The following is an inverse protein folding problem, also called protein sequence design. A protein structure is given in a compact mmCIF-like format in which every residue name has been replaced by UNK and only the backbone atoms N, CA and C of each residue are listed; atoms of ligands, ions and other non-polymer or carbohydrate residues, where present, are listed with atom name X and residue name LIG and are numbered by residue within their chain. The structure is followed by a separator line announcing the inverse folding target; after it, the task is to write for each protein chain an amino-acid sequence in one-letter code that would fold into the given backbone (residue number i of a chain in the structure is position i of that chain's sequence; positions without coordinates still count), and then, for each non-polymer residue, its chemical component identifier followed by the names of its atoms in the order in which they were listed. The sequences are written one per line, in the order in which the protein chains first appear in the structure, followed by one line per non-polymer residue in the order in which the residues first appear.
data_IF_139818852048
#
_entry.id   IF_139818852048
#
_cell.length_a   1.000
_cell.length_b   1.000
_cell.length_c   1.000
_cell.angle_alpha   90.00
_cell.angle_beta   90.00
_cell.angle_gamma   90.00
#
_symmetry.space_group_name_H-M   'P 1'
#
loop_
_entity.id
_entity.type
_entity.pdbx_description
1 polymer ?
#
# COMPACT_ATOMS: atom_id res chain seq x y z
N UNK A 1 -1.04 -6.56 -46.48
CA UNK A 1 -0.02 -4.88 -46.26
C UNK A 1 0.75 -4.87 -44.76
N UNK A 2 1.54 -4.64 -44.22
CA UNK A 2 1.74 -4.18 -42.95
C UNK A 2 1.24 -2.85 -42.59
N UNK A 3 0.66 -3.01 -41.30
CA UNK A 3 0.06 -1.88 -41.12
C UNK A 3 0.89 -1.09 -41.08
N UNK A 4 0.88 0.24 -40.58
CA UNK A 4 2.16 1.57 -40.48
C UNK A 4 2.81 1.18 -38.76
N UNK A 5 2.19 0.42 -38.17
CA UNK A 5 2.76 0.20 -36.52
C UNK A 5 3.28 -1.51 -36.54
N UNK A 6 4.01 -1.65 -35.65
CA UNK A 6 4.69 -3.30 -35.34
C UNK A 6 3.32 -3.71 -34.23
N UNK A 7 3.67 -4.73 -34.63
CA UNK A 7 2.54 -5.43 -33.45
C UNK A 7 3.78 -5.63 -32.15
N UNK A 8 2.89 -5.17 -30.70
CA UNK A 8 4.02 -5.59 -29.47
C UNK A 8 4.23 -6.99 -29.46
N UNK A 9 3.18 -7.95 -29.61
CA UNK A 9 3.86 -9.12 -30.03
C UNK A 9 4.95 -9.80 -30.46
N UNK A 10 5.42 -8.97 -32.06
CA UNK A 10 6.59 -9.15 -32.70
C UNK A 10 7.58 -8.66 -32.27
N UNK A 11 7.91 -7.67 -31.03
CA UNK A 11 8.69 -7.09 -30.67
C UNK A 11 9.96 -7.80 -29.91
N UNK A 12 11.76 -8.12 -30.98
CA UNK A 12 12.43 -9.10 -30.42
C UNK A 12 13.97 -8.25 -30.43
N UNK A 13 14.83 -8.82 -30.23
CA UNK A 13 16.49 -7.95 -30.01
C UNK A 13 17.21 -7.80 -30.89
N UNK A 14 16.34 -8.31 -32.78
CA UNK A 14 17.19 -8.51 -33.81
C UNK A 14 16.87 -7.25 -34.58
N UNK A 15 15.58 -6.77 -34.71
CA UNK A 15 15.09 -5.89 -35.07
C UNK A 15 15.86 -4.43 -34.70
N UNK A 16 16.32 -3.46 -35.73
CA UNK A 16 16.67 -2.14 -34.50
C UNK A 16 15.94 -1.17 -34.95
N UNK A 17 14.94 -0.79 -35.79
CA UNK A 17 14.03 -0.11 -35.50
C UNK A 17 12.58 -0.22 -35.07
N UNK A 18 12.02 -0.15 -34.24
CA UNK A 18 10.22 -0.46 -33.67
C UNK A 18 9.59 0.61 -33.82
N UNK A 19 8.37 1.13 -34.40
CA UNK A 19 7.32 1.29 -34.08
C UNK A 19 6.39 1.06 -34.09
N UNK A 20 5.20 1.71 -32.59
CA UNK A 20 4.50 0.78 -31.87
C UNK A 20 3.45 2.05 -31.50
N UNK A 21 2.15 1.09 -32.12
CA UNK A 21 0.68 2.29 -31.31
C UNK A 21 0.42 1.50 -30.34
N UNK A 22 0.61 2.29 -28.76
CA UNK A 22 0.89 1.75 -27.69
C UNK A 22 -0.30 2.34 -26.63
N UNK A 23 -0.95 1.53 -25.54
CA UNK A 23 -1.50 2.38 -24.12
C UNK A 23 -0.55 2.59 -23.25
N UNK A 24 -0.85 3.18 -22.44
CA UNK A 24 0.34 3.10 -20.90
C UNK A 24 -0.97 2.67 -19.80
N UNK A 25 -0.79 0.72 -19.54
CA UNK A 25 -2.11 0.73 -18.87
C UNK A 25 -1.61 1.11 -17.46
N UNK A 26 -0.62 0.75 -17.52
CA UNK A 26 0.20 1.40 -15.86
C UNK A 26 1.79 1.83 -15.47
N UNK A 27 2.24 2.62 -14.83
CA UNK A 27 3.31 3.47 -14.63
C UNK A 27 3.73 3.24 -13.23
N UNK A 28 4.63 3.66 -12.82
CA UNK A 28 5.20 3.71 -11.74
C UNK A 28 6.92 3.64 -11.53
N UNK A 29 7.12 4.62 -10.63
CA UNK A 29 8.85 5.05 -10.25
C UNK A 29 9.48 3.81 -9.21
N UNK A 30 10.27 3.35 -9.79
CA UNK A 30 11.13 2.15 -9.34
C UNK A 30 12.42 2.85 -8.41
N UNK A 31 13.04 2.88 -7.44
CA UNK A 31 13.74 3.34 -6.39
C UNK A 31 14.59 2.12 -5.85
N UNK A 32 15.84 2.16 -6.52
CA UNK A 32 16.90 0.90 -6.24
C UNK A 32 17.46 1.50 -5.09
N UNK A 33 18.27 0.55 -4.44
CA UNK A 33 19.16 0.60 -2.95
C UNK A 33 19.73 1.80 -3.13
N UNK A 34 20.68 2.23 -4.09
CA UNK A 34 21.26 3.68 -4.28
C UNK A 34 20.74 4.46 -4.76
N UNK A 35 19.44 4.79 -4.30
CA UNK A 35 18.47 6.26 -4.88
C UNK A 35 18.55 6.22 -6.21
N UNK A 36 18.73 5.27 -7.01
CA UNK A 36 18.60 5.34 -8.42
C UNK A 36 17.17 4.90 -8.88
N UNK A 37 16.72 6.31 -9.57
CA UNK A 37 15.07 5.63 -9.79
C UNK A 37 14.92 5.87 -11.37
N UNK A 38 14.05 4.67 -11.59
CA UNK A 38 13.56 4.83 -13.37
C UNK A 38 11.87 4.61 -12.98
N UNK A 39 11.90 4.69 -14.09
CA UNK A 39 10.29 4.49 -14.48
C UNK A 39 10.07 3.77 -15.26
N UNK A 40 8.89 2.87 -14.61
CA UNK A 40 8.55 1.52 -15.53
C UNK A 40 6.89 1.46 -15.88
N UNK A 41 6.81 1.25 -16.92
CA UNK A 41 5.35 1.06 -17.26
C UNK A 41 4.90 -0.14 -18.00
N UNK A 42 3.75 -0.49 -18.13
CA UNK A 42 3.43 -1.55 -19.19
C UNK A 42 2.59 -1.16 -20.67
N UNK A 43 3.23 -1.19 -21.83
CA UNK A 43 2.51 -0.77 -22.77
C UNK A 43 1.70 -1.92 -23.50
N UNK A 44 0.50 -1.21 -24.03
CA UNK A 44 -0.39 -2.34 -24.31
C UNK A 44 -0.92 -2.06 -26.08
N UNK A 45 -0.80 -2.95 -26.96
CA UNK A 45 -1.01 -2.96 -27.92
C UNK A 45 -2.77 -3.61 -28.58
N UNK A 46 -3.29 -2.74 -29.61
CA UNK A 46 -4.59 -3.06 -30.10
C UNK A 46 -5.05 -5.00 -29.76
N UNK A 47 -3.95 -5.83 -30.20
CA UNK A 47 -4.22 -7.05 -29.50
C UNK A 47 -4.30 -7.22 -28.45
N UNK A 48 -4.12 -6.58 -27.39
CA UNK A 48 -3.70 -6.74 -25.99
C UNK A 48 -3.03 -7.02 -25.72
N UNK A 49 -1.75 -7.25 -26.59
CA UNK A 49 -0.53 -7.87 -26.11
C UNK A 49 0.08 -6.61 -25.33
N UNK A 50 1.10 -7.27 -23.98
CA UNK A 50 1.69 -6.44 -23.56
C UNK A 50 2.95 -6.40 -22.69
N UNK A 51 3.65 -5.24 -23.11
CA UNK A 51 5.48 -5.34 -23.14
C UNK A 51 5.68 -4.34 -22.05
N UNK A 52 6.55 -4.91 -21.26
CA UNK A 52 7.18 -4.06 -19.96
C UNK A 52 8.16 -3.14 -20.67
N UNK A 53 8.13 -1.43 -20.66
CA UNK A 53 9.19 -0.33 -20.38
C UNK A 53 9.61 0.32 -19.60
N UNK A 54 10.89 0.93 -19.61
CA UNK A 54 11.42 1.33 -18.65
C UNK A 54 12.27 2.90 -19.16
N UNK A 55 12.13 3.60 -18.03
CA UNK A 55 12.93 5.43 -18.77
C UNK A 55 14.01 5.16 -17.89
N UNK A 56 15.26 5.41 -18.22
CA UNK A 56 16.50 5.70 -17.26
C UNK A 56 16.64 7.15 -16.32
N UNK A 57 16.98 6.95 -15.49
CA UNK A 57 16.85 8.31 -14.36
C UNK A 57 17.12 9.50 -15.55
N UNK A 58 17.77 9.50 -15.87
CA UNK A 58 17.97 11.03 -16.56
C UNK A 58 17.34 11.34 -17.68
N UNK A 59 16.01 10.86 -18.17
CA UNK A 59 15.10 10.78 -19.03
C UNK A 59 13.73 11.10 -18.27
N UNK A 60 13.89 10.77 -17.15
CA UNK A 60 12.43 10.89 -16.55
C UNK A 60 11.73 12.17 -16.29
N UNK A 61 12.69 13.39 -16.16
CA UNK A 61 12.70 14.47 -15.62
C UNK A 61 11.71 15.34 -17.39
N UNK A 62 12.34 14.52 -18.33
CA UNK A 62 11.85 14.67 -19.90
C UNK A 62 10.31 14.17 -20.41
N UNK A 63 10.05 12.91 -19.88
CA UNK A 63 9.15 12.15 -20.54
C UNK A 63 8.10 11.79 -18.95
N UNK A 64 8.43 12.00 -17.86
CA UNK A 64 7.50 11.56 -16.43
C UNK A 64 6.62 12.40 -16.47
N UNK A 65 6.75 14.15 -16.94
CA UNK A 65 5.20 15.14 -17.18
C UNK A 65 4.63 14.88 -18.14
N UNK A 66 4.96 13.98 -18.85
CA UNK A 66 4.22 14.24 -20.44
C UNK A 66 3.73 12.74 -20.81
N UNK A 67 4.03 11.58 -20.13
CA UNK A 67 3.62 10.50 -19.89
C UNK A 67 2.15 10.68 -18.99
N UNK A 68 1.28 9.86 -19.51
CA UNK A 68 0.23 9.80 -18.53
C UNK A 68 -0.74 8.58 -19.00
N UNK A 69 -1.21 7.60 -17.48
CA UNK A 69 -1.86 6.48 -17.85
C UNK A 69 -3.11 6.45 -18.59
N UNK A 70 -3.22 5.29 -19.40
CA UNK A 70 -4.95 5.06 -19.73
C UNK A 70 -4.57 6.14 -21.47
N UNK A 71 -3.58 7.08 -21.27
CA UNK A 71 -3.53 7.25 -22.62
C UNK A 71 -2.98 6.34 -23.57
N UNK A 72 -3.09 7.29 -25.05
CA UNK A 72 -2.46 6.17 -26.16
C UNK A 72 -0.74 7.02 -27.34
N UNK A 73 -0.31 6.57 -27.13
CA UNK A 73 1.01 7.32 -27.56
C UNK A 73 1.48 6.33 -29.01
N UNK A 74 2.09 7.16 -29.82
CA UNK A 74 3.34 6.33 -30.96
C UNK A 74 4.39 6.04 -30.03
N UNK A 75 4.92 5.39 -30.18
CA UNK A 75 6.56 5.19 -29.08
C UNK A 75 7.15 4.65 -30.64
N UNK A 76 8.58 5.09 -31.01
CA UNK A 76 9.65 4.69 -32.15
C UNK A 76 10.66 5.27 -31.49
N UNK A 77 12.01 4.74 -32.13
CA UNK A 77 13.20 4.85 -31.77
C UNK A 77 13.81 4.60 -30.40
N UNK A 78 13.06 3.39 -29.49
CA UNK A 78 14.05 2.88 -28.29
C UNK A 78 14.33 1.69 -28.65
N UNK A 79 14.83 1.23 -27.56
CA UNK A 79 16.29 0.09 -27.77
C UNK A 79 15.40 -1.26 -26.78
N UNK A 80 15.71 -2.50 -27.59
CA UNK A 80 14.60 -3.10 -26.78
C UNK A 80 15.88 -4.36 -26.32
N UNK A 81 15.65 -4.82 -25.23
CA UNK A 81 16.86 -5.80 -24.22
C UNK A 81 15.69 -6.80 -23.68
N UNK A 82 16.55 -8.51 -23.52
CA UNK A 82 16.01 -9.12 -23.01
C UNK A 82 15.19 -9.12 -21.89
N UNK A 83 13.87 -9.43 -21.20
CA UNK A 83 13.05 -9.26 -20.09
C UNK A 83 13.89 -10.55 -18.86
N UNK A 84 15.05 -9.76 -17.93
CA UNK A 84 15.69 -10.55 -17.08
C UNK A 84 15.22 -9.73 -15.73
N UNK A 85 14.20 -9.26 -15.98
CA UNK A 85 13.33 -8.38 -14.74
C UNK A 85 12.91 -8.91 -13.56
N UNK A 86 13.02 -9.22 -12.42
CA UNK A 86 12.67 -10.21 -11.28
C UNK A 86 11.58 -10.40 -11.06
N UNK A 87 10.76 -9.26 -11.47
CA UNK A 87 9.36 -9.04 -11.42
C UNK A 87 8.68 -8.83 -12.64
N UNK A 88 7.97 -9.96 -13.62
CA UNK A 88 7.76 -9.75 -14.95
C UNK A 88 6.31 -9.56 -14.38
N UNK A 89 5.71 -8.49 -15.17
CA UNK A 89 4.32 -8.10 -14.93
C UNK A 89 3.34 -8.51 -16.87
N UNK A 90 4.18 -9.02 -17.67
CA UNK A 90 3.89 -9.75 -18.82
C UNK A 90 4.47 -10.48 -19.17
N UNK A 91 4.36 -11.84 -19.87
CA UNK A 91 5.13 -13.06 -20.40
C UNK A 91 6.20 -12.55 -21.23
N UNK A 92 5.83 -11.46 -21.67
CA UNK A 92 6.85 -10.72 -22.74
C UNK A 92 8.56 -11.27 -22.87
N UNK A 93 9.25 -11.82 -23.58
CA UNK A 93 10.67 -12.37 -23.95
C UNK A 93 11.68 -11.17 -23.60
N UNK A 94 10.87 -9.70 -24.26
CA UNK A 94 11.75 -8.60 -24.39
C UNK A 94 11.26 -7.05 -23.50
N UNK A 95 12.20 -6.53 -23.06
CA UNK A 95 11.74 -5.41 -22.29
C UNK A 95 12.14 -3.88 -23.18
N UNK A 96 11.61 -3.19 -23.19
CA UNK A 96 11.79 -1.82 -23.79
C UNK A 96 11.97 -0.45 -23.21
N UNK A 97 13.43 -0.32 -23.73
CA UNK A 97 14.50 1.06 -22.71
C UNK A 97 13.83 2.27 -23.39
N UNK A 98 13.42 3.26 -23.02
CA UNK A 98 13.46 4.79 -23.33
C UNK A 98 14.76 5.32 -22.94
N UNK A 99 14.92 6.00 -24.20
CA UNK A 99 16.06 7.09 -24.07
C UNK A 99 15.94 8.44 -24.41
N UNK A 100 16.02 9.26 -24.42
CA UNK A 100 16.99 10.59 -24.97
C UNK A 100 16.10 10.77 -25.99
N UNK A 101 16.62 9.99 -27.31
CA UNK A 101 16.28 9.73 -28.88
C UNK A 101 15.11 9.15 -29.52
N UNK A 102 14.47 8.32 -28.34
CA UNK A 102 13.15 7.88 -27.99
C UNK A 102 12.08 8.89 -28.63
N UNK A 103 11.29 8.99 -29.37
CA UNK A 103 10.22 10.01 -30.13
C UNK A 103 9.03 9.34 -29.69
N UNK A 104 8.17 9.73 -28.71
CA UNK A 104 6.89 9.65 -28.29
C UNK A 104 6.30 10.81 -28.26
N UNK A 105 4.83 10.52 -28.39
CA UNK A 105 4.09 11.52 -28.73
C UNK A 105 2.23 10.90 -28.62
N UNK A 106 1.32 11.82 -28.02
CA UNK A 106 0.23 11.45 -27.94
C UNK A 106 -0.84 11.08 -29.15
N UNK A 107 -1.13 10.16 -29.73
CA UNK A 107 -2.11 9.83 -30.62
C UNK A 107 -3.17 9.13 -30.31
N UNK A 108 -4.57 9.56 -30.79
CA UNK A 108 -5.37 8.79 -30.16
C UNK A 108 -5.91 7.42 -31.11
N UNK A 109 -5.73 5.77 -30.57
CA UNK A 109 -5.65 5.09 -30.87
C UNK A 109 -7.13 4.28 -30.12
N UNK A 110 -8.66 4.41 -30.73
CA UNK A 110 -9.88 4.21 -30.30
C UNK A 110 -10.20 2.54 -29.96
N UNK A 111 -9.11 2.16 -31.09
CA UNK A 111 -9.51 0.54 -31.17
C UNK A 111 -8.06 -0.19 -30.27
N UNK A 112 -7.40 0.13 -29.61
CA UNK A 112 -6.66 -0.27 -28.66
C UNK A 112 -7.78 -0.21 -27.40
N UNK A 113 -8.10 -1.31 -26.70
CA UNK A 113 -9.17 -1.76 -25.65
C UNK A 113 -8.62 -1.18 -24.79
N UNK A 114 -9.41 -0.60 -23.82
CA UNK A 114 -9.19 -0.03 -22.68
C UNK A 114 -9.21 -0.94 -21.39
N UNK A 115 -8.04 -0.78 -21.00
CA UNK A 115 -6.88 -2.02 -19.63
C UNK A 115 -8.26 -2.86 -19.70
N UNK A 116 -8.62 -4.13 -20.01
CA UNK A 116 -9.80 -4.90 -19.79
C UNK A 116 -9.11 -5.83 -18.90
N UNK A 117 -9.55 -5.69 -17.39
CA UNK A 117 -8.85 -6.70 -16.06
C UNK A 117 -9.31 -8.59 -16.91
N UNK A 118 -7.99 -8.75 -17.28
CA UNK A 118 -7.99 -10.57 -17.42
C UNK A 118 -8.27 -10.91 -16.08
N UNK A 119 -9.31 -11.16 -15.20
CA UNK A 119 -8.77 -11.76 -14.08
C UNK A 119 -8.79 -13.70 -14.02
N UNK A 120 -7.23 -13.39 -13.62
CA UNK A 120 -7.09 -15.27 -13.46
C UNK A 120 -7.47 -16.01 -11.84
N UNK A 121 -8.68 -17.03 -12.50
CA UNK A 121 -9.20 -18.06 -11.40
C UNK A 121 -8.00 -17.84 -10.28
N UNK A 122 -8.79 -17.78 -8.68
CA UNK A 122 -7.89 -18.34 -7.87
C UNK A 122 -7.52 -19.51 -7.96
N UNK A 123 -8.25 -20.77 -8.57
CA UNK A 123 -7.27 -21.97 -9.11
C UNK A 123 -6.31 -21.89 -9.61
N UNK A 124 -6.07 -21.11 -10.01
CA UNK A 124 -4.80 -20.63 -11.18
C UNK A 124 -3.76 -20.08 -10.76
N UNK A 125 -3.98 -19.10 -9.83
CA UNK A 125 -2.97 -18.93 -8.36
C UNK A 125 -2.34 -19.77 -7.38
N UNK A 126 -3.29 -20.41 -7.26
CA UNK A 126 -2.78 -21.90 -6.36
C UNK A 126 -2.27 -23.03 -7.22
N UNK A 127 -2.05 -22.95 -7.77
CA UNK A 127 -1.92 -24.30 -8.71
C UNK A 127 -0.40 -24.38 -8.95
N UNK A 128 0.35 -24.66 -7.97
CA UNK A 128 1.40 -25.59 -7.92
C UNK A 128 1.21 -26.98 -7.09
N UNK A 129 0.02 -27.22 -7.37
CA UNK A 129 -0.65 -28.26 -7.00
C UNK A 129 -0.86 -28.52 -5.43
N UNK A 130 -2.30 -28.46 -5.03
CA UNK A 130 -2.94 -30.11 -4.85
C UNK A 130 -4.78 -29.40 -5.07
N UNK A 131 -5.86 -30.48 -4.91
CA UNK A 131 -6.66 -31.36 -5.32
C UNK A 131 -8.07 -30.52 -5.31
N UNK A 132 -9.18 -30.17 -5.75
CA UNK A 132 -10.08 -30.75 -6.03
C UNK A 132 -11.27 -29.34 -5.51
N UNK A 133 -12.28 -29.18 -6.03
CA UNK A 133 -13.16 -27.87 -5.66
C UNK A 133 -14.34 -28.35 -4.54
N UNK A 134 -14.57 -27.12 -4.04
CA UNK A 134 -15.80 -27.25 -2.93
C UNK A 134 -16.77 -26.14 -3.09
N UNK A 135 -17.94 -25.93 -3.28
CA UNK A 135 -18.72 -24.92 -4.13
C UNK A 135 -19.69 -24.69 -2.62
N UNK A 136 -19.45 -23.45 -1.88
CA UNK A 136 -19.76 -22.99 -0.89
C UNK A 136 -19.92 -21.54 -1.23
N UNK A 137 -20.94 -21.10 -1.76
CA UNK A 137 -21.61 -19.44 -1.51
C UNK A 137 -21.53 -19.56 0.22
N UNK A 138 -20.75 -18.55 0.51
CA UNK A 138 -21.10 -17.99 2.05
C UNK A 138 -22.04 -16.59 1.95
N UNK A 139 -23.44 -16.93 2.02
CA UNK A 139 -24.58 -15.77 2.56
C UNK A 139 -24.02 -15.27 4.05
N UNK A 140 -23.42 -14.20 3.98
CA UNK A 140 -23.32 -13.31 5.24
C UNK A 140 -24.27 -12.37 5.43
N UNK A 141 -24.64 -12.46 6.12
CA UNK A 141 -26.64 -11.87 7.32
C UNK A 141 -25.79 -10.70 8.01
N UNK A 142 -26.08 -9.77 7.72
CA UNK A 142 -25.63 -8.32 8.26
C UNK A 142 -26.84 -7.98 8.96
N UNK A 143 -27.03 -7.41 10.44
CA UNK A 143 -27.45 -6.78 11.14
C UNK A 143 -27.19 -5.09 11.22
N UNK A 144 -28.27 -4.37 10.94
CA UNK A 144 -28.51 -2.82 10.60
C UNK A 144 -27.28 -1.78 11.91
N UNK A 145 -26.01 -1.28 11.31
CA UNK A 145 -25.33 -1.52 12.58
C UNK A 145 -23.83 -0.47 12.04
N UNK A 146 -23.11 0.30 12.91
CA UNK A 146 -22.17 0.93 12.27
C UNK A 146 -20.97 0.40 11.83
N UNK A 147 -20.37 0.47 10.22
CA UNK A 147 -19.81 -0.13 9.20
C UNK A 147 -18.52 -0.48 10.37
N UNK A 148 -17.80 0.71 10.89
CA UNK A 148 -16.30 0.14 11.85
C UNK A 148 -16.64 -0.56 12.82
N UNK A 149 -17.89 -1.02 13.29
CA UNK A 149 -18.06 -1.77 14.75
C UNK A 149 -18.37 -3.31 13.86
N UNK A 150 -18.95 -3.30 12.66
CA UNK A 150 -19.09 -4.70 11.89
C UNK A 150 -17.87 -5.08 11.76
N UNK A 151 -16.80 -4.31 10.77
CA UNK A 151 -15.35 -4.92 10.28
C UNK A 151 -14.75 -5.14 11.44
N UNK A 152 -14.80 -4.34 12.68
CA UNK A 152 -14.51 -4.39 14.21
C UNK A 152 -14.50 -6.18 14.53
N UNK A 153 -16.42 -6.53 14.63
CA UNK A 153 -16.43 -7.58 15.08
C UNK A 153 -16.35 -8.67 13.85
N UNK A 154 -16.42 -8.42 13.13
CA UNK A 154 -15.87 -9.69 11.76
C UNK A 154 -14.13 -10.20 12.49
N UNK A 155 -13.18 -8.95 12.26
CA UNK A 155 -11.98 -9.22 12.31
C UNK A 155 -11.52 -9.65 13.47
N UNK A 156 -11.83 -9.32 14.58
CA UNK A 156 -11.75 -9.51 16.21
C UNK A 156 -13.26 -10.07 16.69
N UNK A 157 -13.55 -10.91 16.42
CA UNK A 157 -14.72 -11.82 17.09
C UNK A 157 -14.08 -12.06 18.53
N UNK A 158 -15.07 -12.00 19.68
CA UNK A 158 -14.84 -11.59 20.94
C UNK A 158 -13.54 -10.63 21.47
N UNK A 159 -13.59 -9.71 20.92
CA UNK A 159 -12.51 -9.28 21.36
C UNK A 159 -12.12 -8.18 22.69
N UNK A 160 -13.37 -8.12 23.33
CA UNK A 160 -13.28 -7.92 24.71
C UNK A 160 -13.08 -9.11 25.54
N UNK A 161 -13.10 -10.04 25.34
CA UNK A 161 -12.54 -10.94 26.36
C UNK A 161 -11.43 -11.79 25.35
N UNK A 162 -10.56 -11.50 24.51
CA UNK A 162 -9.44 -11.63 23.53
C UNK A 162 -8.66 -10.78 23.62
N UNK A 163 -9.06 -9.59 23.92
CA UNK A 163 -8.07 -7.99 23.99
C UNK A 163 -6.19 -8.23 24.50
N UNK A 164 -6.09 -9.28 25.55
CA UNK A 164 -5.09 -9.62 25.73
C UNK A 164 -4.36 -10.39 25.74
N UNK A 165 -5.20 -11.54 24.79
CA UNK A 165 -4.15 -12.82 24.36
C UNK A 165 -3.04 -12.68 23.02
N UNK A 166 -2.09 -12.95 23.28
CA UNK A 166 -1.13 -12.27 22.18
C UNK A 166 -1.42 -12.84 21.22
N UNK A 167 -1.60 -14.39 20.76
CA UNK A 167 -2.01 -15.45 19.56
C UNK A 167 -3.20 -14.56 18.54
N UNK A 168 -3.65 -14.56 19.47
CA UNK A 168 -5.25 -14.00 19.22
C UNK A 168 -4.94 -12.48 18.17
N UNK A 169 -4.15 -11.25 18.93
CA UNK A 169 -3.71 -10.22 18.12
C UNK A 169 -2.69 -10.40 17.28
N UNK A 170 -1.42 -11.54 17.52
CA UNK A 170 -1.38 -11.41 16.35
C UNK A 170 -1.37 -12.12 14.96
N UNK A 171 -2.34 -12.61 14.80
CA UNK A 171 -2.82 -13.69 13.54
C UNK A 171 -3.99 -12.47 12.57
N UNK A 172 -4.50 -11.69 13.30
CA UNK A 172 -5.53 -10.64 13.18
C UNK A 172 -5.27 -8.61 12.57
N UNK A 173 -5.57 -8.48 11.70
CA UNK A 173 -4.87 -7.02 10.84
C UNK A 173 -6.47 -6.64 10.33
N UNK A 174 -6.91 -5.44 10.82
CA UNK A 174 -7.51 -4.49 10.02
C UNK A 174 -7.22 -3.44 8.70
N UNK A 175 -6.98 -3.81 7.28
CA UNK A 175 -6.75 -3.07 6.48
C UNK A 175 -7.65 -1.97 5.84
N UNK A 176 -6.61 -0.98 5.24
CA UNK A 176 -7.57 0.18 4.37
C UNK A 176 -6.61 0.87 3.76
N UNK A 177 -6.80 1.67 2.93
CA UNK A 177 -6.33 2.48 2.13
C UNK A 177 -5.75 4.15 2.54
N UNK A 178 -5.84 4.56 3.90
CA UNK A 178 -6.25 5.95 3.95
C UNK A 178 -5.84 5.60 6.02
N UNK A 179 -4.49 6.81 5.91
CA UNK A 179 -4.34 6.72 7.29
C UNK A 179 -5.30 7.28 8.40
N UNK A 180 -5.92 8.01 7.68
CA UNK A 180 -7.42 8.82 8.77
C UNK A 180 -8.45 7.93 9.07
N UNK A 181 -8.79 6.86 8.08
CA UNK A 181 -9.56 5.65 8.13
C UNK A 181 -8.84 4.32 9.19
N UNK A 182 -7.06 4.35 8.89
CA UNK A 182 -6.83 3.77 10.37
C UNK A 182 -7.06 4.68 11.64
N UNK A 183 -6.77 5.73 11.30
CA UNK A 183 -6.85 6.35 12.81
C UNK A 183 -7.94 6.16 13.18
N UNK A 184 -9.27 6.35 12.83
CA UNK A 184 -10.58 6.34 12.88
C UNK A 184 -11.20 4.60 13.81
N UNK A 185 -10.51 3.87 12.70
CA UNK A 185 -11.01 2.47 13.30
C UNK A 185 -10.00 2.36 14.74
N UNK A 186 -8.65 2.69 14.58
CA UNK A 186 -7.85 2.20 15.86
C UNK A 186 -8.61 2.58 17.49
N UNK A 187 -8.68 4.55 17.16
CA UNK A 187 -9.39 5.10 17.82
C UNK A 187 -10.82 4.72 18.70
N UNK A 188 -11.47 4.08 17.65
CA UNK A 188 -12.63 3.35 17.92
C UNK A 188 -12.54 1.90 19.27
N UNK A 189 -11.64 0.99 18.03
CA UNK A 189 -11.26 -0.20 19.13
C UNK A 189 -10.76 0.20 20.61
N UNK A 190 -9.91 1.30 20.58
CA UNK A 190 -9.00 1.20 22.09
C UNK A 190 -10.15 1.79 23.09
N UNK A 191 -11.26 2.80 22.58
CA UNK A 191 -12.46 2.86 22.96
C UNK A 191 -13.08 1.18 23.82
N UNK A 192 -13.10 0.38 23.30
CA UNK A 192 -13.75 -0.66 23.47
C UNK A 192 -12.74 -1.48 24.83
N UNK A 193 -11.67 -1.35 24.65
CA UNK A 193 -10.05 -2.07 25.19
C UNK A 193 -10.87 -1.75 26.96
N UNK A 194 -11.07 -2.74 27.56
CA UNK A 194 -10.79 -2.22 28.93
C UNK A 194 -9.70 -2.07 29.26
N UNK A 195 -9.53 -0.48 30.51
CA UNK A 195 -8.41 -0.43 31.25
C UNK A 195 -8.30 1.15 30.92
N UNK A 196 -7.20 1.70 32.00
CA UNK A 196 -6.67 3.23 31.64
C UNK A 196 -5.75 3.06 31.18
N UNK A 197 -6.41 4.62 30.30
CA UNK A 197 -5.35 4.33 28.70
C UNK A 197 -4.86 5.47 29.39
N UNK A 198 -3.52 5.51 28.88
CA UNK A 198 -2.26 6.59 29.04
C UNK A 198 -2.12 7.66 27.73
N UNK A 199 -2.45 9.32 27.86
CA UNK A 199 -2.35 9.77 26.78
C UNK A 199 -0.77 10.44 26.80
N UNK A 200 -0.53 10.36 25.41
CA UNK A 200 1.33 10.72 25.31
C UNK A 200 1.38 11.98 24.21
N UNK A 201 1.63 13.34 24.48
CA UNK A 201 1.87 14.41 23.18
C UNK A 201 3.33 14.32 23.38
N UNK A 202 3.55 14.83 21.88
CA UNK A 202 5.40 14.99 21.01
C UNK A 202 5.25 16.41 21.66
N UNK A 203 6.65 16.70 21.45
CA UNK A 203 7.07 17.46 21.23
C UNK A 203 7.56 18.27 20.04
N UNK A 204 7.11 18.84 19.12
CA UNK A 204 7.27 19.80 17.64
C UNK A 204 8.23 20.94 17.73
N UNK A 205 9.12 20.71 16.82
CA UNK A 205 9.95 21.87 16.54
C UNK A 205 10.13 21.97 15.10
N UNK A 206 10.07 23.07 14.39
CA UNK A 206 10.65 23.72 13.08
C UNK A 206 12.48 23.41 13.06
N UNK A 207 13.20 23.13 11.96
CA UNK A 207 14.36 23.90 11.61
C UNK A 207 14.37 24.43 10.08
N UNK A 208 14.68 25.96 10.77
CA UNK A 208 14.52 26.38 9.34
C UNK A 208 15.62 26.07 8.58
N UNK A 209 16.19 26.00 7.35
CA UNK A 209 17.08 26.07 6.30
C UNK A 209 17.59 27.90 6.26
N UNK A 210 18.84 27.80 6.79
CA UNK A 210 18.72 29.54 6.83
C UNK A 210 17.76 30.62 5.36
N UNK A 211 17.49 31.91 6.09
CA UNK A 211 17.23 33.17 5.52
C UNK A 211 16.31 33.62 6.40
N UNK A 212 16.37 34.88 6.69
CA UNK A 212 15.40 36.08 7.15
C UNK A 212 14.52 35.71 8.12
N UNK A 213 14.22 35.81 9.14
CA UNK A 213 13.33 36.39 9.98
C UNK A 213 12.10 35.99 9.69
N UNK A 214 11.27 34.80 10.01
CA UNK A 214 9.38 34.98 10.47
C UNK A 214 9.88 34.18 11.66
N UNK A 215 8.66 34.44 12.41
CA UNK A 215 8.46 34.01 13.60
C UNK A 215 8.38 32.45 14.01
N UNK A 216 8.65 31.72 14.86
CA UNK A 216 8.67 30.78 15.19
C UNK A 216 7.80 29.84 14.73
N UNK A 217 7.52 29.10 14.01
CA UNK A 217 6.55 28.19 13.52
C UNK A 217 5.59 27.76 14.87
N UNK A 218 4.28 28.65 15.01
CA UNK A 218 3.37 28.20 16.05
C UNK A 218 3.28 26.33 16.50
N UNK A 219 4.18 26.50 17.56
CA UNK A 219 3.88 24.66 18.13
C UNK A 219 2.38 24.20 17.68
N UNK A 220 1.56 24.85 18.45
CA UNK A 220 0.03 24.55 17.34
C UNK A 220 -0.07 24.36 16.55
N UNK A 221 0.25 24.55 15.33
CA UNK A 221 0.36 24.75 13.95
C UNK A 221 0.96 22.89 13.71
N UNK A 222 2.62 23.03 13.99
CA UNK A 222 3.40 21.93 14.34
C UNK A 222 2.59 20.34 14.66
N UNK A 223 1.79 21.02 15.33
CA UNK A 223 0.89 19.66 16.39
C UNK A 223 -0.24 19.03 15.07
N UNK A 224 -0.67 20.30 14.36
CA UNK A 224 -1.81 19.08 13.46
C UNK A 224 -0.88 18.50 12.56
N UNK A 225 0.22 18.67 11.99
CA UNK A 225 1.00 18.16 10.78
C UNK A 225 0.75 16.60 10.95
N UNK A 226 0.06 15.39 10.48
CA UNK A 226 0.37 14.89 10.33
C UNK A 226 0.44 14.11 8.72
N UNK A 227 1.58 13.23 8.97
CA UNK A 227 2.26 12.31 8.18
C UNK A 227 2.30 10.98 8.16
N UNK A 228 2.35 9.65 7.47
CA UNK A 228 2.75 8.79 7.28
C UNK A 228 4.17 7.66 8.17
N UNK A 229 5.25 8.86 8.29
CA UNK A 229 6.11 8.59 8.99
C UNK A 229 6.45 9.26 10.46
N UNK A 230 5.49 9.37 10.75
CA UNK A 230 5.31 10.01 11.80
C UNK A 230 4.22 9.45 13.05
N UNK A 231 4.39 9.33 14.42
CA UNK A 231 3.56 9.63 15.15
C UNK A 231 2.58 10.64 15.21
N UNK A 232 1.12 10.61 15.60
CA UNK A 232 0.28 11.60 16.09
C UNK A 232 0.92 12.73 17.24
N UNK A 233 0.73 13.92 17.07
CA UNK A 233 1.19 14.49 18.50
C UNK A 233 0.71 14.18 19.77
N UNK A 234 -0.47 13.46 19.45
CA UNK A 234 -1.27 13.24 20.41
C UNK A 234 -1.97 12.02 20.28
N UNK A 235 -1.68 10.79 21.10
CA UNK A 235 -2.25 9.26 21.03
C UNK A 235 -2.66 8.72 22.55
N UNK A 236 -3.64 7.71 22.30
CA UNK A 236 -3.76 6.98 23.97
C UNK A 236 -2.94 6.15 23.60
N UNK A 237 -2.91 5.21 24.49
CA UNK A 237 -2.37 3.44 25.08
C UNK A 237 -2.82 3.06 26.02
N UNK A 238 -2.79 2.04 26.12
CA UNK A 238 -3.85 0.92 26.93
C UNK A 238 -2.73 0.07 26.67
N UNK A 239 -1.87 -0.83 28.04
CA UNK A 239 -1.65 -2.16 28.59
C UNK A 239 -2.46 -3.06 27.34
N UNK A 240 -1.87 -4.28 26.72
CA UNK A 240 -2.04 -5.07 25.92
C UNK A 240 -2.92 -4.40 24.65
N UNK A 241 -2.27 -3.01 24.18
CA UNK A 241 -2.63 -2.67 22.79
C UNK A 241 -1.53 -3.16 22.12
N UNK A 242 -1.90 -3.71 20.36
CA UNK A 242 -1.29 -3.91 19.67
C UNK A 242 -0.48 -2.58 19.19
N UNK A 243 0.90 -2.33 19.10
CA UNK A 243 1.60 -1.28 18.55
C UNK A 243 2.04 -1.69 17.21
N UNK A 244 2.77 -0.84 16.48
CA UNK A 244 3.54 -0.99 15.29
C UNK A 244 4.93 0.23 14.91
N UNK A 245 6.08 -0.41 15.39
CA UNK A 245 7.21 0.26 15.05
C UNK A 245 7.31 1.32 13.61
N UNK A 246 7.40 2.61 13.88
CA UNK A 246 7.81 3.61 12.32
C UNK A 246 9.01 3.56 12.14
N UNK A 247 10.29 3.41 13.19
CA UNK A 247 11.79 3.55 12.73
C UNK A 247 12.45 2.00 13.88
N UNK A 248 13.43 1.84 13.30
CA UNK A 248 14.49 0.77 13.55
C UNK A 248 15.15 1.37 15.20
N UNK A 249 14.58 0.62 16.12
CA UNK A 249 15.02 1.11 17.27
C UNK A 249 16.77 0.50 17.81
N UNK A 250 16.78 -0.66 17.18
CA UNK A 250 18.53 -1.33 17.05
C UNK A 250 18.45 -2.10 15.84
N UNK A 251 19.78 -1.73 15.09
CA UNK A 251 19.78 -2.32 13.53
C UNK A 251 20.75 -3.59 13.97
N UNK A 252 21.10 -3.88 15.26
CA UNK A 252 21.97 -5.33 15.61
C UNK A 252 21.12 -6.30 16.17
N UNK A 253 19.57 -5.76 17.05
CA UNK A 253 18.85 -6.33 17.69
C UNK A 253 17.82 -6.69 16.75
N UNK A 254 17.60 -6.25 15.64
CA UNK A 254 16.26 -7.02 15.12
C UNK A 254 15.05 -5.67 15.05
N UNK A 255 15.19 -5.23 15.79
CA UNK A 255 13.72 -4.69 15.90
C UNK A 255 13.28 -3.47 14.67
N UNK A 256 12.76 -3.50 14.13
CA UNK A 256 13.13 -2.54 12.62
C UNK A 256 11.15 -2.21 12.62
N UNK A 257 11.34 -1.11 11.52
CA UNK A 257 10.20 -0.19 11.29
C UNK A 257 9.63 -1.54 10.75
N UNK A 258 8.08 -1.29 10.91
CA UNK A 258 6.73 -2.54 10.80
C UNK A 258 6.93 -3.99 11.41
N UNK A 259 7.89 -3.78 12.57
CA UNK A 259 8.02 -5.10 13.54
C UNK A 259 6.59 -4.80 14.56
N UNK A 260 5.52 -5.14 14.60
CA UNK A 260 4.48 -5.44 15.88
C UNK A 260 5.25 -6.37 16.96
N UNK A 261 4.19 -5.10 17.98
CA UNK A 261 4.74 -5.62 19.46
C UNK A 261 3.41 -4.99 20.35
N UNK A 262 3.01 -5.62 21.20
CA UNK A 262 2.25 -5.79 22.06
C UNK A 262 2.59 -4.81 23.51
N UNK A 263 2.00 -3.72 23.69
CA UNK A 263 2.56 -3.02 24.76
C UNK A 263 2.22 -3.69 26.04
N UNK A 264 3.29 -3.81 27.26
CA UNK A 264 3.48 -4.67 28.50
C UNK A 264 3.31 -3.74 29.74
N UNK A 265 4.04 -2.85 29.25
CA UNK A 265 4.19 -1.25 30.00
C UNK A 265 4.16 0.02 29.87
N UNK A 266 3.79 0.82 30.87
CA UNK A 266 2.92 2.18 29.95
C UNK A 266 4.17 3.26 31.29
N UNK A 267 5.35 3.45 30.83
CA UNK A 267 6.36 4.85 31.61
C UNK A 267 5.85 5.96 30.82
N UNK A 268 6.12 6.87 31.81
CA UNK A 268 6.00 8.13 31.21
C UNK A 268 7.16 8.38 30.19
N UNK A 269 8.56 7.93 30.08
CA UNK A 269 9.84 8.10 29.16
C UNK A 269 9.85 6.99 28.40
N UNK A 270 9.76 5.82 29.29
CA UNK A 270 9.70 4.60 28.24
C UNK A 270 9.02 3.49 28.02
N UNK A 271 8.68 2.82 27.30
CA UNK A 271 7.23 1.82 26.67
C UNK A 271 8.20 0.53 26.90
N UNK A 272 7.53 -0.18 27.64
CA UNK A 272 8.00 -1.57 27.53
C UNK A 272 6.89 -2.50 26.40
N UNK A 273 7.58 -3.25 25.65
CA UNK A 273 6.48 -3.85 24.70
C UNK A 273 6.90 -4.99 24.24
N UNK A 274 6.22 -6.40 24.07
CA UNK A 274 6.63 -7.66 23.64
C UNK A 274 6.38 -7.75 22.36
N UNK A 275 7.57 -8.49 21.12
CA UNK A 275 7.18 -8.97 19.99
C UNK A 275 6.50 -9.50 19.66
N UNK A 276 5.63 -9.71 18.75
CA UNK A 276 4.52 -10.71 18.02
C UNK A 276 4.64 -10.67 16.69
N UNK A 277 6.09 -10.05 15.47
CA UNK A 277 6.38 -10.19 14.19
C UNK A 277 7.52 -10.21 14.21
N UNK A 278 7.68 -10.84 13.36
CA UNK A 278 9.38 -10.73 12.76
C UNK A 278 9.68 -11.93 13.06
N UNK A 279 11.68 -11.79 13.52
CA UNK A 279 12.52 -12.99 14.06
C UNK A 279 12.49 -12.64 15.68
N UNK A 280 12.04 -12.00 16.26
CA UNK A 280 12.29 -11.87 17.50
C UNK A 280 11.01 -11.67 18.43
N UNK A 281 10.26 -12.85 17.73
CA UNK A 281 8.67 -12.93 18.71
C UNK A 281 8.76 -13.37 19.88
N UNK A 282 8.47 -13.22 20.87
CA UNK A 282 8.14 -13.15 22.46
C UNK A 282 9.69 -12.47 22.78
N UNK A 283 10.07 -11.66 22.47
CA UNK A 283 11.25 -10.71 23.22
C UNK A 283 10.70 -9.59 23.89
N UNK A 284 11.09 -9.21 24.83
CA UNK A 284 10.83 -7.74 25.23
C UNK A 284 11.72 -6.29 24.71
N UNK A 285 11.20 -5.48 24.56
CA UNK A 285 11.99 -4.12 23.98
C UNK A 285 11.21 -2.98 24.81
N UNK A 286 12.48 -2.62 24.96
CA UNK A 286 12.01 -0.99 25.41
C UNK A 286 12.30 0.11 24.28
N UNK A 287 11.12 0.76 24.35
CA UNK A 287 11.00 1.82 23.43
C UNK A 287 11.20 3.27 24.03
N UNK A 288 12.22 4.12 23.67
CA UNK A 288 12.49 4.87 23.95
C UNK A 288 11.46 6.50 23.24
N UNK A 289 10.95 7.76 24.01
CA UNK A 289 11.28 8.50 22.99
C UNK A 289 12.64 9.00 21.76
N UNK A 290 11.89 9.41 20.52
CA UNK A 290 12.83 9.50 19.30
C UNK A 290 12.36 10.82 18.82
N UNK A 291 13.81 11.36 18.05
CA UNK A 291 13.82 12.51 17.39
C UNK A 291 13.05 12.30 15.83
N UNK A 292 12.20 12.62 15.55
CA UNK A 292 11.65 12.02 13.94
C UNK A 292 11.41 13.51 13.06
N UNK A 293 11.64 13.06 11.55
CA UNK A 293 11.85 13.75 10.63
C UNK A 293 10.45 13.54 9.49
N UNK A 294 9.88 13.57 8.77
CA UNK A 294 9.41 13.06 7.93
C UNK A 294 10.26 12.58 6.70
N UNK A 295 10.41 11.60 5.68
CA UNK A 295 11.54 11.20 4.99
C UNK A 295 11.65 12.39 3.63
N UNK A 296 10.36 12.60 3.21
CA UNK A 296 9.96 13.50 2.50
C UNK A 296 8.41 14.64 2.72
N UNK A 297 9.66 15.57 2.57
CA UNK A 297 8.37 16.84 3.22
C UNK A 297 8.40 18.24 2.13
N UNK A 298 7.28 18.62 1.28
CA UNK A 298 7.05 19.63 0.82
C UNK A 298 6.93 20.89 1.31
N UNK A 299 7.24 20.92 2.87
CA UNK A 299 7.07 21.98 3.62
C UNK A 299 8.08 22.99 3.60
N UNK A 300 7.99 24.08 3.57
CA UNK A 300 9.29 25.17 3.47
C UNK A 300 10.15 25.35 4.71
N UNK A 301 9.94 24.21 5.87
CA UNK A 301 10.55 23.72 7.36
C UNK A 301 10.76 22.66 7.20
N UNK A 302 12.18 21.77 7.57
CA UNK A 302 12.34 20.68 8.65
C UNK A 302 11.37 20.49 10.08
N UNK A 303 10.09 20.07 9.94
CA UNK A 303 10.00 19.28 10.90
C UNK A 303 10.52 18.30 11.67
N UNK A 304 10.62 18.30 13.26
CA UNK A 304 11.32 17.45 14.14
C UNK A 304 10.40 17.20 15.25
N UNK A 305 9.68 15.94 15.38
CA UNK A 305 8.85 15.45 16.15
C UNK A 305 9.30 14.34 17.28
N UNK A 306 9.68 14.95 18.51
CA UNK A 306 10.25 13.77 19.57
C UNK A 306 8.41 13.10 20.10
N UNK A 307 8.70 12.10 19.85
CA UNK A 307 7.55 10.86 20.47
C UNK A 307 7.69 9.67 20.11
N UNK A 308 7.58 8.47 20.82
CA UNK A 308 7.67 7.33 21.15
C UNK A 308 7.84 6.87 19.14
N UNK A 309 8.28 6.31 18.50
CA UNK A 309 8.52 5.92 17.38
C UNK A 309 7.40 4.44 17.26
N UNK A 310 5.79 4.44 17.20
CA UNK A 310 4.89 3.81 17.23
C UNK A 310 3.46 4.22 16.89
N UNK A 311 3.10 3.66 16.00
CA UNK A 311 1.32 3.63 15.84
C UNK A 311 0.71 2.65 16.50
N UNK A 312 -0.80 2.54 16.69
CA UNK A 312 -1.76 1.73 16.97
C UNK A 312 -1.58 0.52 16.05
N UNK A 313 -2.02 -0.76 16.12
CA UNK A 313 -1.97 -1.42 15.15
C UNK A 313 -3.04 -2.70 15.09
N UNK A 314 -4.33 -2.40 15.58
CA UNK A 314 -5.43 -2.88 15.02
C UNK A 314 -5.83 -3.05 13.64
N UNK A 315 -6.20 -1.44 12.82
CA UNK A 315 -5.35 -1.45 11.93
C UNK A 315 -4.39 -1.11 11.74
N UNK A 316 -4.21 -1.26 10.12
CA UNK A 316 -3.25 -0.30 9.30
C UNK A 316 -3.42 -0.12 7.66
N UNK A 317 -2.63 0.77 7.08
CA UNK A 317 -3.20 0.60 5.82
C UNK A 317 -2.17 -0.28 4.77
N UNK A 318 -2.96 -0.88 3.71
CA UNK A 318 -2.32 -1.52 2.65
C UNK A 318 -1.34 -1.64 2.40
N UNK A 319 -0.37 -0.44 1.84
CA UNK A 319 0.73 -0.44 2.19
C UNK A 319 1.40 -0.64 3.20
N UNK A 320 1.64 -0.29 4.36
CA UNK A 320 2.56 -0.97 5.51
C UNK A 320 1.69 -2.46 6.28
N UNK A 321 0.89 -3.03 5.39
CA UNK A 321 0.83 -4.49 5.95
C UNK A 321 1.51 -5.38 4.92
N UNK A 322 2.94 -4.79 4.46
CA UNK A 322 3.60 -5.31 3.28
C UNK A 322 4.66 -5.97 4.24
N UNK A 323 4.59 -7.21 3.99
CA UNK A 323 5.69 -8.05 4.58
C UNK A 323 5.31 -8.64 5.82
N UNK A 324 4.37 -8.54 5.93
CA UNK A 324 2.94 -9.33 7.16
C UNK A 324 2.38 -10.40 7.07
N UNK A 325 1.65 -11.53 7.12
CA UNK A 325 0.75 -12.43 6.97
C UNK A 325 -0.27 -12.71 8.12
N UNK A 326 -1.57 -12.81 8.15
CA UNK A 326 -1.95 -12.83 9.35
C UNK A 326 -3.26 -13.97 8.57
N UNK A 327 -3.98 -15.14 9.77
CA UNK A 327 -4.77 -15.73 9.73
C UNK A 327 -6.25 -14.90 9.11
N UNK A 328 -6.80 -13.66 10.17
CA UNK A 328 -7.80 -12.86 9.83
C UNK A 328 -7.35 -11.72 9.43
N UNK A 329 -8.07 -11.40 7.82
CA UNK A 329 -7.85 -9.66 7.46
C UNK A 329 -9.01 -9.18 7.27
N UNK A 330 -9.47 -8.34 7.87
CA UNK A 330 -10.63 -7.40 7.87
C UNK A 330 -10.76 -6.16 6.63
N UNK A 331 -11.04 -5.96 5.61
CA UNK A 331 -10.64 -5.10 4.76
C UNK A 331 -11.52 -3.95 4.32
N UNK A 332 -11.55 -3.16 5.29
CA UNK A 332 -12.55 -1.79 5.50
C UNK A 332 -12.15 -0.81 4.27
N UNK A 333 -13.20 -0.75 3.39
CA UNK A 333 -13.15 0.51 2.59
C UNK A 333 -14.32 1.27 2.52
N UNK A 334 -14.14 2.31 2.99
CA UNK A 334 -15.37 3.19 3.49
C UNK A 334 -15.34 4.18 1.51
N UNK A 335 -14.40 4.46 0.82
CA UNK A 335 -15.16 4.67 -0.20
C UNK A 335 -14.91 3.24 -1.30
N UNK A 336 -15.26 2.73 -2.13
CA UNK A 336 -14.75 1.89 -3.60
C UNK A 336 -13.83 2.39 -4.29
N UNK A 337 -12.54 2.23 -3.95
CA UNK A 337 -11.42 2.73 -4.43
C UNK A 337 -10.29 2.15 -4.20
N UNK A 338 -9.90 1.51 -5.43
CA UNK A 338 -8.37 0.92 -5.88
C UNK A 338 -7.44 1.88 -6.35
N UNK A 339 -6.27 1.84 -6.11
CA UNK A 339 -5.31 1.59 -6.72
C UNK A 339 -5.36 0.34 -7.30
N UNK A 340 -4.25 0.48 -9.13
CA UNK A 340 -3.74 -1.12 -8.87
C UNK A 340 -2.67 -1.47 -8.05
N UNK A 341 -2.72 -2.90 -7.61
CA UNK A 341 -1.98 -3.86 -7.04
C UNK A 341 -2.28 -4.14 -5.32
N UNK A 342 -3.85 -2.95 -5.07
CA UNK A 342 -3.88 -3.07 -3.21
C UNK A 342 -4.62 -4.26 -3.08
N UNK A 343 -5.63 -4.80 -4.49
CA UNK A 343 -6.26 -5.78 -4.07
C UNK A 343 -5.50 -7.04 -3.92
N UNK A 344 -4.58 -6.88 -4.91
CA UNK A 344 -3.46 -8.27 -4.79
C UNK A 344 -2.37 -8.04 -3.73
N UNK A 345 -2.30 -7.01 -3.02
CA UNK A 345 -1.08 -6.92 -1.60
C UNK A 345 -1.87 -7.60 -0.88
N UNK A 346 -3.76 -7.40 -0.48
CA UNK A 346 -4.28 -7.33 0.31
C UNK A 346 -4.69 -8.93 0.21
N UNK A 347 -4.76 -9.79 -0.86
CA UNK A 347 -5.00 -11.07 -1.20
C UNK A 347 -3.68 -11.74 -0.41
N UNK A 348 -2.57 -11.19 -0.72
CA UNK A 348 -1.30 -11.81 0.13
C UNK A 348 -1.14 -11.72 1.17
N UNK A 349 -1.93 -10.84 2.41
CA UNK A 349 -1.84 -10.87 3.61
C UNK A 349 -2.61 -11.90 4.13
N UNK A 350 -3.32 -12.64 3.73
CA UNK A 350 -4.14 -13.67 4.26
C UNK A 350 -4.17 -14.96 3.92
N UNK A 351 -3.74 -15.73 4.84
CA UNK A 351 -3.41 -17.60 4.69
C UNK A 351 -4.69 -18.17 4.29
N UNK A 352 -5.87 -17.83 3.91
CA UNK A 352 -6.79 -18.89 3.50
C UNK A 352 -7.89 -17.66 2.88
N UNK A 353 -9.03 -17.92 2.01
CA UNK A 353 -10.00 -17.20 1.35
C UNK A 353 -10.80 -17.06 3.08
N UNK A 354 -11.20 -17.96 4.02
CA UNK A 354 -12.04 -18.31 4.89
C UNK A 354 -11.65 -16.96 6.02
N UNK A 355 -10.03 -16.33 6.35
CA UNK A 355 -10.09 -15.54 6.42
C UNK A 355 -9.93 -13.89 6.30
N UNK A 356 -10.60 -14.26 5.04
CA UNK A 356 -10.63 -12.22 4.56
C UNK A 356 -12.25 -12.35 4.55
N UNK A 357 -12.60 -11.29 5.54
CA UNK A 357 -13.62 -10.52 5.69
C UNK A 357 -13.27 -9.41 4.81
N UNK A 358 -14.25 -8.49 3.92
CA UNK A 358 -14.59 -7.48 3.10
C UNK A 358 -15.58 -7.18 3.20
N UNK A 359 -15.36 -5.73 3.66
CA UNK A 359 -16.55 -5.17 4.41
C UNK A 359 -16.40 -3.26 3.85
N UNK A 360 -17.78 -3.43 2.44
CA UNK A 360 -17.01 -2.12 1.30
C UNK A 360 -18.15 -1.05 2.42
N UNK A 361 -18.21 0.06 1.50
CA UNK A 361 -19.33 1.10 1.92
C UNK A 361 -19.37 2.10 1.01
N UNK A 362 -20.46 3.16 0.28
CA UNK A 362 -20.94 3.92 -0.67
C UNK A 362 -20.76 5.16 0.77
N UNK A 363 -20.64 6.59 0.10
CA UNK A 363 -20.79 7.56 0.78
C UNK A 363 -21.98 7.70 1.78
N UNK A 364 -23.15 7.23 1.64
CA UNK A 364 -24.15 6.93 2.52
C UNK A 364 -24.09 5.93 3.77
N UNK A 365 -22.94 5.14 3.81
CA UNK A 365 -22.94 3.65 4.80
C UNK A 365 -23.63 2.57 4.14
N UNK A 366 -23.78 2.67 3.20
CA UNK A 366 -24.43 1.47 2.77
C UNK A 366 -24.00 0.40 2.04
N UNK A 367 -23.76 -1.21 2.61
CA UNK A 367 -22.83 -2.03 2.37
C UNK A 367 -22.86 -2.15 0.46
N UNK A 368 -21.94 -2.51 0.04
CA UNK A 368 -21.57 -2.51 -1.18
C UNK A 368 -21.30 -4.32 -1.71
N UNK A 369 -21.85 -4.64 -2.44
CA UNK A 369 -21.23 -6.05 -3.46
C UNK A 369 -20.15 -5.80 -4.70
N UNK A 370 -19.83 -4.58 -4.61
CA UNK A 370 -19.10 -4.21 -5.80
C UNK A 370 -17.94 -3.27 -5.58
N UNK A 371 -17.05 -2.66 -6.56
CA UNK A 371 -16.74 -1.70 -6.47
C UNK A 371 -15.86 -1.68 -7.91
N UNK A 372 -15.56 0.27 -7.56
CA UNK A 372 -15.10 0.80 -8.80
C UNK A 372 -13.53 0.81 -8.82
N UNK A 373 -12.77 0.53 -9.61
CA UNK A 373 -11.29 1.04 -10.13
C UNK A 373 -10.74 2.15 -10.40
N UNK A 374 -10.36 2.74 -10.12
CA UNK A 374 -9.58 4.40 -10.24
C UNK A 374 -9.13 4.38 -11.77
N UNK A 375 -9.55 3.63 -12.78
CA UNK A 375 -9.06 3.42 -14.25
C UNK A 375 -10.31 3.38 -15.18
N UNK A 376 -11.07 4.69 -15.48
CA UNK A 376 -12.54 4.31 -15.95
C UNK A 376 -12.49 3.28 -16.70
N UNK A 377 -13.55 2.93 -16.80
CA UNK A 377 -14.85 2.55 -17.06
C UNK A 377 -15.61 1.12 -16.46
N UNK A 378 -17.08 0.83 -15.90
CA UNK A 378 -17.81 0.48 -15.41
C UNK A 378 -17.78 -0.63 -14.17
N UNK A 379 -18.60 -1.22 -13.53
CA UNK A 379 -19.19 -1.78 -12.48
C UNK A 379 -18.24 -3.46 -12.48
N UNK A 380 -17.33 -3.62 -11.41
CA UNK A 380 -17.32 -5.15 -11.27
C UNK A 380 -17.93 -5.52 -10.13
N UNK A 381 -18.52 -6.65 -10.49
CA UNK A 381 -19.36 -7.68 -9.38
C UNK A 381 -17.84 -8.41 -8.43
N UNK A 382 -18.11 -8.23 -7.45
CA UNK A 382 -17.84 -9.67 -6.63
C UNK A 382 -18.25 -10.69 -6.53
N UNK A 383 -18.25 -11.64 -7.74
CA UNK A 383 -18.01 -12.99 -7.26
C UNK A 383 -17.32 -13.63 -6.83
N UNK A 384 -17.64 -13.84 -5.23
CA UNK A 384 -16.19 -14.22 -4.24
C UNK A 384 -15.92 -15.48 -4.26
#
# INVERSE_FOLDING_TARGET
MAGPFDTVKGVNTTKEEWKIGVRITDMWIVTNMNNHQHLEMVLMDTKGDKIQAIIVKDDIAKWGSILIEQKTYVMQNFKVLNNDLQIKLCDHPCKIIIHGRSVIYEHPFPDIPLTKVEFKTFSQVLTRKMSEPNDGYAEVDTSPGDPIDAIVQSTYPDLLSQYNNEQYLQSRAILTYTNEVVDQINDYVLKLIPGEGREYYSADRSKMNDVGAFDAIPPEFLNTIKTSDLPNHKFTLKIGTPVMLLKDLDLFEGFRNGTRLIVTRLGRFVLQAKSISGNNIGELVLIPRLDMSPSQSKLPFKLVRRQFPIVVSYAMTINKSQGHSFDNVGLYLPKPRFSNGQLCTTFSRVKSKQGLETLIHDKEKREMSSTTNLGGLRRGFLNL
#
